data_IF_814330593407
#
_entry.id   IF_814330593407
#
_cell.length_a   1.000
_cell.length_b   1.000
_cell.length_c   1.000
_cell.angle_alpha   90.00
_cell.angle_beta   90.00
_cell.angle_gamma   90.00
#
_symmetry.space_group_name_H-M   'P 1'
#
loop_
_entity.id
_entity.type
_entity.pdbx_description
1 polymer ?
2 polymer ?
3 branched ?
4 non-polymer ?
5 water ?
#
# COMPACT_ATOMS: atom_id res chain seq x y z
N UNK A 1 19.32 -5.05 -19.69
CA UNK A 1 19.35 -3.75 -18.94
C UNK A 1 18.47 -2.68 -19.59
N UNK A 2 17.47 -3.03 -20.38
CA UNK A 2 16.60 -2.07 -20.99
C UNK A 2 15.72 -1.33 -19.99
N UNK A 3 15.71 -0.03 -20.07
CA UNK A 3 15.01 0.83 -19.18
C UNK A 3 13.57 1.11 -19.69
N UNK A 4 12.57 0.86 -18.86
CA UNK A 4 11.24 1.35 -19.09
C UNK A 4 10.80 2.55 -18.22
N UNK A 5 10.40 3.58 -18.87
CA UNK A 5 9.91 4.77 -18.24
C UNK A 5 8.39 4.97 -18.58
N UNK A 6 7.58 5.02 -17.56
CA UNK A 6 6.26 5.51 -17.66
C UNK A 6 6.32 6.91 -17.02
N UNK A 7 6.29 7.95 -17.82
CA UNK A 7 6.66 9.25 -17.26
C UNK A 7 5.59 9.82 -16.34
N UNK A 8 4.34 9.50 -16.66
CA UNK A 8 3.22 9.91 -15.86
C UNK A 8 3.10 8.92 -14.69
N UNK A 9 3.24 9.42 -13.46
CA UNK A 9 3.05 8.65 -12.23
C UNK A 9 1.58 8.49 -11.86
N UNK A 10 0.82 9.56 -12.08
CA UNK A 10 -0.59 9.56 -11.71
C UNK A 10 -1.41 10.37 -12.69
N UNK A 11 -2.65 9.98 -12.89
CA UNK A 11 -3.55 10.81 -13.67
C UNK A 11 -5.00 10.65 -13.25
N UNK A 12 -5.73 11.76 -13.42
CA UNK A 12 -7.13 11.87 -13.07
C UNK A 12 -7.95 11.75 -14.32
N UNK A 13 -9.10 11.10 -14.22
CA UNK A 13 -10.05 11.09 -15.30
C UNK A 13 -11.44 10.82 -14.74
N UNK A 14 -12.47 11.14 -15.52
CA UNK A 14 -13.85 10.91 -15.16
C UNK A 14 -14.33 9.62 -15.73
N UNK A 15 -15.36 9.08 -15.11
CA UNK A 15 -16.04 7.92 -15.65
C UNK A 15 -16.50 8.22 -17.05
N UNK A 16 -16.37 7.24 -17.92
CA UNK A 16 -16.71 7.37 -19.32
C UNK A 16 -15.64 7.94 -20.23
N UNK A 17 -14.60 8.59 -19.70
CA UNK A 17 -13.67 9.20 -20.67
C UNK A 17 -12.55 8.26 -21.17
N UNK A 18 -11.75 8.76 -22.10
CA UNK A 18 -10.70 8.01 -22.75
C UNK A 18 -9.38 8.34 -22.10
N UNK A 19 -8.66 7.30 -21.65
CA UNK A 19 -7.41 7.47 -20.90
C UNK A 19 -6.27 6.72 -21.56
N UNK A 20 -5.14 7.42 -21.77
CA UNK A 20 -3.96 6.82 -22.39
C UNK A 20 -2.72 6.88 -21.49
N UNK A 21 -2.10 5.71 -21.27
CA UNK A 21 -0.86 5.62 -20.48
C UNK A 21 0.29 5.21 -21.43
N UNK A 22 1.43 5.85 -21.29
CA UNK A 22 2.56 5.69 -22.20
C UNK A 22 3.71 4.99 -21.51
N UNK A 23 4.49 4.25 -22.31
CA UNK A 23 5.67 3.53 -21.83
C UNK A 23 6.75 3.74 -22.88
N UNK A 24 7.93 4.16 -22.43
CA UNK A 24 9.06 4.41 -23.34
C UNK A 24 10.23 3.47 -23.03
N UNK A 25 10.61 2.62 -23.98
CA UNK A 25 11.78 1.75 -23.80
C UNK A 25 13.06 2.49 -24.21
N UNK A 26 14.21 2.14 -23.62
CA UNK A 26 15.49 2.76 -23.98
C UNK A 26 16.06 2.15 -25.28
N UNK A 27 15.51 1.03 -25.74
CA UNK A 27 15.84 0.50 -27.06
C UNK A 27 14.66 -0.23 -27.65
N UNK A 28 14.78 -0.72 -28.89
CA UNK A 28 13.73 -1.44 -29.59
C UNK A 28 13.43 -2.80 -28.92
N UNK A 29 12.20 -2.96 -28.45
CA UNK A 29 11.76 -4.22 -27.82
C UNK A 29 10.90 -5.08 -28.74
N UNK A 30 10.82 -4.66 -29.99
CA UNK A 30 10.12 -5.42 -31.05
C UNK A 30 8.78 -5.94 -30.58
N UNK A 31 7.96 -5.02 -30.06
CA UNK A 31 6.58 -5.32 -29.62
C UNK A 31 6.38 -6.29 -28.45
N UNK A 32 7.47 -6.70 -27.78
CA UNK A 32 7.40 -7.57 -26.61
C UNK A 32 7.19 -6.73 -25.35
N UNK A 33 6.00 -6.16 -25.28
CA UNK A 33 5.63 -5.26 -24.22
C UNK A 33 4.26 -5.67 -23.74
N UNK A 34 4.12 -5.79 -22.43
CA UNK A 34 2.88 -6.21 -21.79
C UNK A 34 2.40 -5.18 -20.80
N UNK A 35 1.09 -5.19 -20.53
CA UNK A 35 0.48 -4.29 -19.56
C UNK A 35 -0.22 -5.08 -18.47
N UNK A 36 0.13 -4.76 -17.22
CA UNK A 36 -0.49 -5.32 -16.01
C UNK A 36 -1.29 -4.25 -15.24
N UNK A 37 -2.38 -4.72 -14.65
CA UNK A 37 -3.22 -3.96 -13.74
C UNK A 37 -3.06 -4.48 -12.32
N UNK A 38 -2.59 -3.62 -11.42
CA UNK A 38 -2.52 -3.96 -10.03
C UNK A 38 -3.58 -3.21 -9.22
N UNK A 39 -4.33 -3.96 -8.42
CA UNK A 39 -5.34 -3.35 -7.56
C UNK A 39 -4.76 -2.98 -6.19
N UNK A 40 -5.44 -2.08 -5.46
CA UNK A 40 -4.91 -1.66 -4.15
C UNK A 40 -4.69 -2.81 -3.17
N UNK A 41 -5.49 -3.87 -3.29
CA UNK A 41 -5.35 -5.07 -2.47
C UNK A 41 -4.26 -5.99 -2.97
N UNK A 42 -3.61 -5.60 -4.09
CA UNK A 42 -2.40 -6.27 -4.58
C UNK A 42 -2.60 -7.28 -5.71
N UNK A 43 -3.84 -7.63 -5.99
CA UNK A 43 -4.14 -8.48 -7.13
C UNK A 43 -3.50 -7.91 -8.41
N UNK A 44 -2.77 -8.72 -9.14
CA UNK A 44 -2.21 -8.35 -10.45
C UNK A 44 -2.87 -9.20 -11.52
N UNK A 45 -3.35 -8.57 -12.57
CA UNK A 45 -3.82 -9.27 -13.76
C UNK A 45 -3.03 -8.79 -14.99
N UNK A 46 -2.74 -9.74 -15.90
CA UNK A 46 -2.31 -9.36 -17.23
C UNK A 46 -3.51 -8.86 -18.07
N UNK A 47 -3.38 -7.67 -18.65
CA UNK A 47 -4.38 -7.13 -19.57
C UNK A 47 -4.08 -7.42 -21.07
N UNK A 48 -2.84 -7.13 -21.45
CA UNK A 48 -2.44 -7.03 -22.84
C UNK A 48 -1.02 -7.50 -22.94
N UNK A 49 -0.76 -8.39 -23.91
CA UNK A 49 0.60 -8.86 -24.19
C UNK A 49 0.94 -8.62 -25.65
N UNK A 50 2.24 -8.68 -25.95
CA UNK A 50 2.75 -8.45 -27.28
C UNK A 50 2.09 -7.21 -27.84
N UNK A 51 2.23 -6.11 -27.10
CA UNK A 51 1.76 -4.77 -27.48
C UNK A 51 0.23 -4.55 -27.52
N UNK A 52 -0.53 -5.42 -28.18
CA UNK A 52 -1.95 -5.18 -28.43
C UNK A 52 -2.89 -6.38 -28.28
N UNK A 53 -2.37 -7.52 -27.88
CA UNK A 53 -3.19 -8.71 -27.71
C UNK A 53 -3.83 -8.77 -26.31
N UNK A 54 -5.13 -8.97 -26.28
CA UNK A 54 -5.90 -9.01 -25.03
C UNK A 54 -5.81 -10.36 -24.35
N UNK A 55 -5.54 -10.36 -23.06
CA UNK A 55 -5.55 -11.61 -22.28
C UNK A 55 -7.01 -12.13 -22.19
N UNK A 56 -7.20 -13.43 -22.02
CA UNK A 56 -8.57 -13.98 -21.99
C UNK A 56 -9.34 -13.38 -20.84
N UNK A 57 -10.58 -12.99 -21.13
CA UNK A 57 -11.46 -12.43 -20.12
C UNK A 57 -11.28 -10.93 -19.87
N UNK A 58 -10.40 -10.28 -20.61
CA UNK A 58 -10.13 -8.84 -20.38
C UNK A 58 -11.07 -7.98 -21.21
N UNK A 59 -11.66 -6.92 -20.63
CA UNK A 59 -12.66 -6.13 -21.39
C UNK A 59 -12.04 -5.40 -22.59
N UNK A 60 -12.82 -5.37 -23.67
CA UNK A 60 -12.39 -4.84 -24.95
C UNK A 60 -12.18 -3.34 -24.99
N UNK A 61 -12.53 -2.64 -23.91
CA UNK A 61 -12.18 -1.22 -23.79
C UNK A 61 -10.71 -0.97 -23.41
N UNK A 62 -9.96 -2.01 -23.06
CA UNK A 62 -8.49 -1.87 -22.96
C UNK A 62 -7.93 -2.18 -24.33
N UNK A 63 -7.06 -1.33 -24.84
CA UNK A 63 -6.32 -1.62 -26.07
C UNK A 63 -4.90 -1.12 -25.91
N UNK A 64 -4.00 -1.66 -26.73
CA UNK A 64 -2.60 -1.27 -26.68
C UNK A 64 -2.08 -1.06 -28.08
N UNK A 65 -1.06 -0.23 -28.18
CA UNK A 65 -0.47 0.13 -29.45
C UNK A 65 0.99 0.46 -29.24
N UNK A 66 1.73 0.51 -30.34
CA UNK A 66 3.13 0.92 -30.33
C UNK A 66 4.06 0.10 -31.20
N UNK A 67 5.32 0.51 -31.21
CA UNK A 67 6.38 -0.28 -31.86
C UNK A 67 7.66 0.41 -31.54
N UNK A 68 8.76 -0.22 -31.90
CA UNK A 68 10.08 0.31 -31.58
C UNK A 68 10.22 0.51 -30.09
N UNK A 69 10.30 1.78 -29.70
CA UNK A 69 10.51 2.15 -28.30
C UNK A 69 9.28 2.76 -27.64
N UNK A 70 8.19 2.98 -28.38
CA UNK A 70 7.11 3.79 -27.83
C UNK A 70 5.80 3.06 -27.83
N UNK A 71 5.24 2.90 -26.64
CA UNK A 71 4.03 2.09 -26.48
C UNK A 71 3.06 2.80 -25.57
N UNK A 72 1.78 2.48 -25.74
CA UNK A 72 0.78 3.02 -24.87
C UNK A 72 -0.41 2.06 -24.68
N UNK A 73 -1.10 2.24 -23.56
CA UNK A 73 -2.31 1.53 -23.22
C UNK A 73 -3.43 2.57 -23.14
N UNK A 74 -4.54 2.25 -23.79
CA UNK A 74 -5.68 3.13 -23.80
C UNK A 74 -6.87 2.40 -23.22
N UNK A 75 -7.57 3.08 -22.35
CA UNK A 75 -8.85 2.70 -21.89
C UNK A 75 -9.92 3.66 -22.40
N UNK A 76 -10.76 3.12 -23.24
CA UNK A 76 -11.90 3.78 -23.78
C UNK A 76 -13.12 3.64 -22.73
N UNK A 77 -13.86 4.68 -22.49
CA UNK A 77 -14.98 4.59 -21.57
C UNK A 77 -14.66 4.05 -20.18
N UNK A 78 -13.83 4.73 -19.45
CA UNK A 78 -13.42 4.32 -18.16
C UNK A 78 -14.55 3.96 -17.08
N UNK A 79 -14.39 2.82 -16.41
CA UNK A 79 -15.36 2.40 -15.40
C UNK A 79 -14.60 2.41 -14.10
N UNK A 80 -15.32 2.36 -12.99
CA UNK A 80 -14.66 2.48 -11.67
C UNK A 80 -13.78 1.27 -11.36
N UNK A 81 -14.12 0.10 -11.92
CA UNK A 81 -13.24 -1.08 -11.82
C UNK A 81 -11.85 -0.79 -12.39
N UNK A 82 -11.78 0.16 -13.35
CA UNK A 82 -10.51 0.50 -13.98
C UNK A 82 -9.61 1.37 -13.12
N UNK A 83 -10.09 1.86 -11.98
CA UNK A 83 -9.20 2.59 -11.03
C UNK A 83 -8.23 1.59 -10.47
N UNK A 84 -6.94 1.85 -10.68
CA UNK A 84 -5.90 0.87 -10.46
C UNK A 84 -4.56 1.44 -10.89
N UNK A 85 -3.50 0.69 -10.63
CA UNK A 85 -2.17 1.05 -11.08
C UNK A 85 -1.84 0.15 -12.24
N UNK A 86 -1.24 0.75 -13.25
CA UNK A 86 -0.96 0.09 -14.50
C UNK A 86 0.53 0.07 -14.72
N UNK A 87 1.05 -1.12 -15.04
CA UNK A 87 2.49 -1.32 -15.25
C UNK A 87 2.74 -1.91 -16.63
N UNK A 88 3.78 -1.41 -17.31
CA UNK A 88 4.31 -2.03 -18.53
C UNK A 88 5.50 -2.94 -18.23
N UNK A 89 5.71 -3.93 -19.10
CA UNK A 89 6.82 -4.87 -18.91
C UNK A 89 7.35 -5.31 -20.26
N UNK A 90 8.67 -5.19 -20.45
CA UNK A 90 9.27 -5.67 -21.68
C UNK A 90 9.81 -7.07 -21.42
N UNK A 91 9.57 -7.98 -22.36
CA UNK A 91 10.00 -9.36 -22.24
C UNK A 91 10.80 -9.88 -23.44
N UNK A 92 11.65 -9.03 -24.02
CA UNK A 92 12.35 -9.43 -25.24
C UNK A 92 13.36 -10.55 -24.99
N UNK A 93 14.05 -10.51 -23.86
CA UNK A 93 15.02 -11.54 -23.51
C UNK A 93 14.88 -11.99 -22.06
N UNK A 94 14.49 -13.24 -21.86
CA UNK A 94 14.50 -13.86 -20.53
C UNK A 94 15.96 -14.12 -20.13
N UNK A 95 16.38 -13.76 -18.90
CA UNK A 95 15.66 -13.19 -17.76
C UNK A 95 15.76 -11.68 -17.63
N UNK A 96 16.09 -10.99 -18.71
CA UNK A 96 16.31 -9.55 -18.64
C UNK A 96 15.01 -8.73 -18.71
N UNK A 97 13.92 -9.22 -18.12
CA UNK A 97 12.66 -8.48 -18.09
C UNK A 97 12.80 -7.24 -17.25
N UNK A 98 12.18 -6.15 -17.67
CA UNK A 98 12.10 -4.96 -16.84
C UNK A 98 10.66 -4.46 -16.84
N UNK A 99 10.28 -3.83 -15.73
CA UNK A 99 8.98 -3.17 -15.62
C UNK A 99 9.14 -1.65 -15.53
N UNK A 100 8.14 -0.93 -16.05
CA UNK A 100 8.03 0.50 -15.78
C UNK A 100 7.59 0.72 -14.33
N UNK A 101 7.64 1.97 -13.88
CA UNK A 101 7.39 2.31 -12.47
C UNK A 101 5.92 2.42 -12.09
N UNK A 102 5.01 2.28 -13.06
CA UNK A 102 3.60 2.29 -12.78
C UNK A 102 2.95 3.65 -12.95
N UNK A 103 1.68 3.61 -13.31
CA UNK A 103 0.87 4.80 -13.44
C UNK A 103 -0.46 4.53 -12.73
N UNK A 104 -0.68 5.35 -11.73
CA UNK A 104 -1.87 5.31 -10.93
C UNK A 104 -2.98 5.96 -11.68
N UNK A 105 -4.12 5.32 -11.68
CA UNK A 105 -5.26 5.88 -12.33
C UNK A 105 -6.38 6.18 -11.31
N UNK A 106 -6.67 7.47 -11.16
CA UNK A 106 -7.62 8.03 -10.17
C UNK A 106 -8.91 8.53 -10.84
N UNK A 107 -10.02 8.39 -10.12
CA UNK A 107 -11.34 8.84 -10.59
C UNK A 107 -11.57 10.30 -10.17
N UNK A 108 -12.04 11.15 -11.08
CA UNK A 108 -12.34 12.56 -10.81
C UNK A 108 -13.65 12.75 -10.05
N UNK A 109 -13.72 13.77 -9.22
CA UNK A 109 -14.98 14.09 -8.56
C UNK A 109 -14.99 15.56 -8.15
N UNK A 110 -16.13 16.02 -7.66
CA UNK A 110 -16.29 17.39 -7.17
C UNK A 110 -15.30 17.66 -6.04
N UNK A 111 -14.75 18.88 -5.98
CA UNK A 111 -13.86 19.28 -4.90
C UNK A 111 -14.61 18.99 -3.60
N UNK A 112 -13.91 18.50 -2.58
CA UNK A 112 -14.52 18.30 -1.26
C UNK A 112 -13.52 18.67 -0.20
N UNK A 113 -13.99 19.46 0.76
CA UNK A 113 -13.16 19.96 1.84
C UNK A 113 -13.00 18.88 2.91
N UNK A 114 -11.85 18.85 3.57
CA UNK A 114 -11.59 17.86 4.60
C UNK A 114 -12.30 18.14 5.92
N UNK A 115 -12.89 17.11 6.53
CA UNK A 115 -13.33 17.22 7.91
C UNK A 115 -12.10 16.99 8.76
N UNK A 116 -11.64 18.04 9.43
CA UNK A 116 -10.45 18.02 10.30
C UNK A 116 -10.81 17.78 11.78
N UNK A 117 -10.07 16.87 12.44
CA UNK A 117 -10.15 16.67 13.90
C UNK A 117 -8.74 16.64 14.45
N UNK A 118 -8.50 17.34 15.57
CA UNK A 118 -7.20 17.35 16.25
C UNK A 118 -7.37 16.65 17.60
N UNK A 119 -6.30 15.98 18.04
CA UNK A 119 -6.34 15.16 19.27
C UNK A 119 -5.13 15.38 20.11
N UNK A 120 -5.31 15.94 21.32
CA UNK A 120 -4.17 16.04 22.23
C UNK A 120 -3.71 14.65 22.64
N UNK A 121 -2.51 14.55 23.20
CA UNK A 121 -2.14 13.25 23.73
C UNK A 121 -3.03 12.83 24.93
N UNK A 122 -3.41 11.56 25.00
CA UNK A 122 -4.05 11.02 26.20
C UNK A 122 -3.11 11.07 27.39
N UNK A 123 -3.67 11.26 28.58
CA UNK A 123 -2.90 11.27 29.82
C UNK A 123 -2.19 9.92 30.03
N UNK A 124 -2.73 8.86 29.48
CA UNK A 124 -2.05 7.57 29.46
C UNK A 124 -0.70 7.55 28.70
N UNK A 125 -0.67 8.17 27.52
CA UNK A 125 0.60 8.28 26.78
C UNK A 125 1.56 9.20 27.50
N UNK A 126 1.03 10.28 28.08
CA UNK A 126 1.88 11.24 28.78
C UNK A 126 2.52 10.61 30.02
N UNK A 127 1.76 9.77 30.71
CA UNK A 127 2.27 9.02 31.84
C UNK A 127 3.52 8.25 31.45
N UNK A 128 3.53 7.67 30.26
CA UNK A 128 4.66 6.86 29.87
C UNK A 128 5.79 7.71 29.27
N UNK A 129 5.63 9.03 29.25
CA UNK A 129 6.70 9.93 28.83
C UNK A 129 6.64 10.32 27.37
N UNK A 130 5.64 9.82 26.64
CA UNK A 130 5.47 10.16 25.23
C UNK A 130 4.36 11.18 25.02
N UNK A 131 4.31 11.74 23.82
CA UNK A 131 3.34 12.77 23.47
C UNK A 131 3.23 12.85 21.94
N UNK A 132 2.13 12.33 21.41
CA UNK A 132 1.87 12.34 19.98
C UNK A 132 0.59 13.10 19.79
N UNK A 133 0.64 14.13 18.95
CA UNK A 133 -0.53 14.93 18.67
C UNK A 133 -1.01 14.44 17.31
N UNK A 134 -2.29 14.17 17.18
CA UNK A 134 -2.77 13.60 15.93
C UNK A 134 -3.85 14.51 15.35
N UNK A 135 -3.81 14.60 14.02
CA UNK A 135 -4.78 15.30 13.24
C UNK A 135 -5.28 14.36 12.16
N UNK A 136 -6.58 14.25 12.03
CA UNK A 136 -7.17 13.51 10.95
C UNK A 136 -7.80 14.50 10.00
N UNK A 137 -7.63 14.25 8.70
CA UNK A 137 -8.27 15.06 7.67
C UNK A 137 -8.99 14.12 6.74
N UNK A 138 -10.29 14.03 6.94
CA UNK A 138 -11.09 13.04 6.27
C UNK A 138 -11.93 13.54 5.12
N UNK A 139 -12.17 12.59 4.21
CA UNK A 139 -13.00 12.69 3.00
C UNK A 139 -12.90 13.97 2.21
N UNK A 140 -11.70 14.23 1.70
CA UNK A 140 -11.45 15.39 0.90
C UNK A 140 -11.09 15.04 -0.53
N UNK A 141 -11.22 16.05 -1.37
CA UNK A 141 -10.80 15.97 -2.76
C UNK A 141 -10.59 17.40 -3.30
N UNK A 142 -9.47 17.64 -3.98
CA UNK A 142 -8.49 16.64 -4.44
C UNK A 142 -7.45 16.19 -3.42
N UNK A 143 -6.64 15.26 -3.88
CA UNK A 143 -5.63 14.60 -3.09
C UNK A 143 -4.56 15.58 -2.60
N UNK A 144 -4.21 16.56 -3.42
CA UNK A 144 -3.16 17.53 -3.05
C UNK A 144 -3.55 18.33 -1.82
N UNK A 145 -2.74 18.24 -0.77
CA UNK A 145 -3.02 18.95 0.46
C UNK A 145 -1.72 19.21 1.15
N UNK A 146 -1.66 20.32 1.88
CA UNK A 146 -0.48 20.63 2.64
C UNK A 146 -0.86 20.89 4.08
N UNK A 147 -0.68 19.87 4.89
CA UNK A 147 -0.88 19.99 6.31
C UNK A 147 0.46 20.38 6.91
N UNK A 148 0.43 21.33 7.85
CA UNK A 148 1.59 21.55 8.70
C UNK A 148 1.16 21.82 10.13
N UNK A 149 2.12 21.73 11.04
CA UNK A 149 1.90 21.93 12.44
C UNK A 149 2.55 23.23 12.91
N UNK A 150 1.77 24.06 13.57
CA UNK A 150 2.32 25.22 14.22
C UNK A 150 2.18 25.11 15.73
N UNK A 151 3.30 25.36 16.39
CA UNK A 151 3.40 25.25 17.82
C UNK A 151 4.03 26.53 18.34
N UNK A 152 3.25 27.35 19.04
CA UNK A 152 3.71 28.64 19.56
C UNK A 152 4.30 29.53 18.44
N UNK A 153 3.64 29.50 17.28
CA UNK A 153 4.11 30.27 16.12
C UNK A 153 5.47 29.83 15.60
N UNK A 154 5.69 28.52 15.55
CA UNK A 154 6.85 27.94 14.89
C UNK A 154 6.39 26.71 14.13
N UNK A 155 6.59 26.72 12.82
CA UNK A 155 6.20 25.62 11.98
C UNK A 155 7.10 24.43 12.29
N UNK A 156 6.53 23.23 12.28
CA UNK A 156 7.28 22.03 12.57
C UNK A 156 7.00 20.88 11.62
N UNK A 157 8.09 20.28 11.12
CA UNK A 157 8.06 19.08 10.28
C UNK A 157 8.79 17.90 10.93
N UNK A 158 9.81 18.19 11.74
CA UNK A 158 10.53 17.17 12.46
C UNK A 158 9.59 16.34 13.34
N UNK A 159 9.61 15.02 13.17
CA UNK A 159 8.76 14.11 13.94
C UNK A 159 7.36 13.96 13.40
N UNK A 160 7.10 14.52 12.21
CA UNK A 160 5.76 14.50 11.61
C UNK A 160 5.59 13.32 10.65
N UNK A 161 4.57 12.52 10.91
CA UNK A 161 4.24 11.37 10.06
C UNK A 161 2.91 11.58 9.37
N UNK A 162 2.90 11.58 8.05
CA UNK A 162 1.67 11.73 7.30
C UNK A 162 1.33 10.47 6.55
N UNK A 163 0.09 10.03 6.69
CA UNK A 163 -0.34 8.82 6.01
C UNK A 163 -1.71 9.00 5.34
N UNK A 164 -1.76 8.66 4.06
CA UNK A 164 -2.92 8.87 3.19
C UNK A 164 -3.61 7.54 2.91
N UNK A 165 -4.94 7.50 2.92
CA UNK A 165 -5.61 6.31 2.39
C UNK A 165 -5.54 6.32 0.85
N UNK A 166 -5.94 5.22 0.24
CA UNK A 166 -6.22 5.16 -1.20
C UNK A 166 -7.51 5.89 -1.44
N UNK A 167 -7.81 6.17 -2.69
CA UNK A 167 -9.09 6.75 -3.02
C UNK A 167 -10.20 5.82 -2.53
N UNK A 168 -11.25 6.36 -1.94
CA UNK A 168 -12.35 5.54 -1.45
C UNK A 168 -13.22 5.06 -2.63
N UNK A 169 -13.45 3.76 -2.69
CA UNK A 169 -14.34 3.16 -3.70
C UNK A 169 -15.83 3.55 -3.62
N UNK A 170 -16.25 4.27 -2.57
CA UNK A 170 -17.67 4.62 -2.40
C UNK A 170 -17.95 6.11 -2.62
N UNK A 171 -17.04 6.98 -2.21
CA UNK A 171 -17.18 8.41 -2.48
C UNK A 171 -16.00 9.02 -3.28
N UNK A 172 -15.01 8.20 -3.66
CA UNK A 172 -13.84 8.67 -4.43
C UNK A 172 -13.02 9.76 -3.75
N UNK A 173 -13.15 9.88 -2.44
CA UNK A 173 -12.41 10.87 -1.65
C UNK A 173 -11.17 10.27 -1.02
N UNK A 174 -10.32 11.13 -0.51
CA UNK A 174 -9.13 10.71 0.15
C UNK A 174 -9.27 11.04 1.63
N UNK A 175 -8.39 10.45 2.44
CA UNK A 175 -8.23 10.83 3.82
C UNK A 175 -6.78 10.76 4.20
N UNK A 176 -6.42 11.44 5.27
CA UNK A 176 -5.06 11.34 5.76
C UNK A 176 -5.01 11.60 7.24
N UNK A 177 -3.90 11.17 7.82
CA UNK A 177 -3.64 11.31 9.23
C UNK A 177 -2.26 11.93 9.33
N UNK A 178 -2.15 12.97 10.13
CA UNK A 178 -0.85 13.58 10.40
C UNK A 178 -0.59 13.48 11.90
N UNK A 179 0.56 12.93 12.26
CA UNK A 179 0.91 12.74 13.64
C UNK A 179 2.21 13.41 13.97
N UNK A 180 2.17 14.19 15.03
CA UNK A 180 3.34 14.88 15.48
C UNK A 180 3.84 14.17 16.69
N UNK A 181 4.99 13.53 16.57
CA UNK A 181 5.54 12.78 17.69
C UNK A 181 6.58 13.60 18.46
N UNK A 182 6.36 13.76 19.77
CA UNK A 182 7.22 14.53 20.66
C UNK A 182 7.43 13.78 21.96
N UNK A 183 8.50 14.10 22.69
CA UNK A 183 8.60 13.68 24.09
C UNK A 183 7.63 14.52 24.91
N UNK A 184 7.28 14.01 26.09
CA UNK A 184 6.47 14.76 27.02
C UNK A 184 7.04 16.16 27.28
N UNK A 185 8.34 16.27 27.53
CA UNK A 185 9.00 17.58 27.75
C UNK A 185 8.90 18.53 26.54
N UNK A 186 9.32 18.07 25.36
CA UNK A 186 9.07 18.80 24.10
C UNK A 186 7.62 19.29 24.01
N UNK A 187 6.67 18.41 24.34
CA UNK A 187 5.24 18.75 24.30
C UNK A 187 4.88 19.82 25.31
N UNK A 188 5.46 19.73 26.50
CA UNK A 188 5.15 20.68 27.57
C UNK A 188 5.81 22.07 27.37
N UNK A 189 6.99 22.10 26.75
CA UNK A 189 7.66 23.34 26.31
C UNK A 189 6.69 24.36 25.74
N UNK A 190 5.71 23.88 24.98
CA UNK A 190 4.80 24.74 24.26
C UNK A 190 3.36 24.59 24.72
N UNK A 191 2.51 25.49 24.25
CA UNK A 191 1.14 25.62 24.71
C UNK A 191 0.12 25.61 23.59
N UNK A 192 0.42 26.28 22.47
CA UNK A 192 -0.56 26.42 21.40
C UNK A 192 -0.29 25.37 20.34
N UNK A 193 -1.31 24.56 19.99
CA UNK A 193 -1.11 23.45 19.02
C UNK A 193 -2.09 23.47 17.83
N UNK A 194 -1.51 23.71 16.66
CA UNK A 194 -2.30 23.95 15.47
C UNK A 194 -1.98 22.98 14.32
N UNK A 195 -3.04 22.33 13.84
CA UNK A 195 -2.98 21.48 12.67
C UNK A 195 -3.58 22.32 11.55
N UNK A 196 -2.73 22.73 10.60
CA UNK A 196 -3.16 23.67 9.56
C UNK A 196 -3.13 23.05 8.17
N UNK A 197 -4.29 23.06 7.51
CA UNK A 197 -4.42 22.47 6.19
C UNK A 197 -4.47 23.58 5.13
N UNK A 198 -3.75 23.38 4.02
CA UNK A 198 -3.89 24.22 2.83
C UNK A 198 -4.51 23.36 1.73
N UNK A 199 -5.70 23.75 1.27
CA UNK A 199 -6.46 23.00 0.30
C UNK A 199 -7.27 23.93 -0.59
N UNK A 200 -7.44 23.57 -1.86
CA UNK A 200 -8.11 24.44 -2.83
C UNK A 200 -9.58 24.70 -2.52
N UNK A 201 -10.18 23.91 -1.63
CA UNK A 201 -11.57 24.17 -1.18
C UNK A 201 -11.73 25.41 -0.28
N UNK A 202 -10.63 25.92 0.28
CA UNK A 202 -10.66 27.13 1.10
C UNK A 202 -9.68 28.14 0.57
N UNK A 203 -10.11 29.41 0.54
CA UNK A 203 -9.23 30.50 0.22
C UNK A 203 -8.09 30.58 1.24
N UNK A 204 -8.47 30.53 2.51
CA UNK A 204 -7.53 30.59 3.62
C UNK A 204 -7.36 29.23 4.30
N UNK A 205 -6.25 29.04 5.03
CA UNK A 205 -5.98 27.85 5.82
C UNK A 205 -7.16 27.35 6.67
N UNK A 206 -7.47 26.06 6.53
CA UNK A 206 -8.40 25.37 7.45
C UNK A 206 -7.53 24.93 8.63
N UNK A 207 -7.91 25.33 9.83
CA UNK A 207 -7.06 25.19 11.01
C UNK A 207 -7.82 24.48 12.15
N UNK A 208 -7.12 23.60 12.87
CA UNK A 208 -7.62 23.07 14.15
C UNK A 208 -6.53 23.18 15.19
N UNK A 209 -6.96 23.46 16.42
CA UNK A 209 -6.07 23.96 17.43
C UNK A 209 -6.45 23.52 18.84
N UNK A 210 -5.50 23.60 19.75
CA UNK A 210 -5.80 23.56 21.19
C UNK A 210 -4.64 24.17 21.97
N UNK A 211 -4.93 24.60 23.20
CA UNK A 211 -3.86 24.97 24.15
C UNK A 211 -3.70 23.89 25.20
N UNK A 212 -2.46 23.48 25.40
CA UNK A 212 -2.09 22.46 26.39
C UNK A 212 -2.64 22.77 27.79
N UNK A 213 -2.29 23.93 28.35
CA UNK A 213 -2.83 24.36 29.66
C UNK A 213 -4.39 24.31 29.72
N UNK A 214 -5.03 24.07 28.57
CA UNK A 214 -6.44 23.71 28.52
C UNK A 214 -7.34 24.92 28.72
N UNK B 1 -9.10 -21.17 -11.14
CA UNK B 1 -8.03 -21.91 -11.89
C UNK B 1 -8.15 -21.55 -13.36
N UNK B 2 -7.07 -21.09 -14.01
CA UNK B 2 -5.71 -21.09 -13.49
C UNK B 2 -5.56 -20.41 -12.13
N UNK B 3 -4.89 -21.07 -11.21
CA UNK B 3 -4.72 -20.55 -9.87
C UNK B 3 -3.34 -20.83 -9.33
N UNK B 4 -2.77 -19.82 -8.69
CA UNK B 4 -1.47 -19.94 -8.06
C UNK B 4 -1.58 -19.39 -6.66
N UNK B 5 -1.15 -20.17 -5.66
CA UNK B 5 -1.25 -19.76 -4.26
C UNK B 5 0.11 -19.88 -3.56
N UNK B 6 0.70 -18.75 -3.15
CA UNK B 6 2.01 -18.71 -2.50
C UNK B 6 1.87 -19.03 -1.02
N UNK B 7 2.92 -19.57 -0.42
CA UNK B 7 3.03 -19.65 1.05
C UNK B 7 4.49 -19.69 1.49
N UNK B 8 4.67 -19.56 2.80
CA UNK B 8 6.00 -19.62 3.41
C UNK B 8 6.57 -18.27 3.78
N UNK B 9 5.84 -17.20 3.50
CA UNK B 9 6.37 -15.87 3.80
C UNK B 9 6.42 -15.61 5.29
N UNK B 10 7.08 -14.52 5.69
CA UNK B 10 6.99 -14.03 7.07
C UNK B 10 8.18 -13.15 7.45
N UNK B 11 8.52 -13.18 8.73
CA UNK B 11 9.62 -12.40 9.27
C UNK B 11 10.85 -13.28 9.32
N UNK B 12 11.95 -12.81 8.76
CA UNK B 12 13.24 -13.50 8.93
C UNK B 12 14.33 -12.50 9.33
N UNK B 13 15.25 -12.93 10.17
CA UNK B 13 16.37 -12.09 10.62
C UNK B 13 17.38 -11.82 9.50
N UNK B 14 18.25 -10.83 9.72
CA UNK B 14 19.21 -10.45 8.73
C UNK B 14 20.11 -11.63 8.53
N UNK B 15 20.43 -11.92 7.29
CA UNK B 15 21.29 -13.04 6.98
C UNK B 15 20.58 -14.39 7.05
N UNK B 16 19.29 -14.39 7.32
CA UNK B 16 18.53 -15.63 7.35
C UNK B 16 18.19 -16.27 5.99
N UNK B 17 17.50 -17.39 6.06
CA UNK B 17 17.08 -18.16 4.91
C UNK B 17 15.59 -18.30 4.91
N UNK B 18 15.03 -18.53 3.72
CA UNK B 18 13.58 -18.78 3.62
C UNK B 18 13.27 -19.58 2.38
N UNK B 19 12.20 -20.36 2.45
CA UNK B 19 11.74 -21.09 1.28
C UNK B 19 10.29 -20.77 1.07
N UNK B 20 9.95 -20.23 -0.08
CA UNK B 20 8.53 -20.03 -0.41
C UNK B 20 8.10 -21.17 -1.28
N UNK B 21 6.79 -21.40 -1.27
CA UNK B 21 6.17 -22.40 -2.10
C UNK B 21 5.00 -21.78 -2.84
N UNK B 22 4.67 -22.34 -3.99
CA UNK B 22 3.51 -21.92 -4.75
C UNK B 22 2.81 -23.16 -5.36
N UNK B 23 1.55 -23.38 -5.00
CA UNK B 23 0.78 -24.47 -5.59
C UNK B 23 -0.04 -23.94 -6.75
N UNK B 24 0.09 -24.65 -7.86
CA UNK B 24 -0.58 -24.31 -9.10
C UNK B 24 -1.71 -25.28 -9.33
N UNK B 25 -2.81 -24.76 -9.84
CA UNK B 25 -3.89 -25.62 -10.27
C UNK B 25 -4.55 -25.01 -11.49
N UNK B 26 -5.42 -25.79 -12.15
CA UNK B 26 -6.18 -25.31 -13.29
C UNK B 26 -5.49 -25.40 -14.64
N UNK B 27 -4.23 -25.85 -14.69
CA UNK B 27 -3.56 -26.08 -15.98
C UNK B 27 -2.54 -27.20 -15.90
N UNK B 28 -1.96 -27.53 -17.05
CA UNK B 28 -0.92 -28.52 -17.16
C UNK B 28 0.43 -27.89 -16.82
N UNK B 29 0.76 -27.93 -15.55
CA UNK B 29 1.90 -27.23 -14.96
C UNK B 29 3.21 -27.41 -15.72
N UNK B 30 3.51 -28.66 -16.08
CA UNK B 30 4.80 -29.05 -16.62
C UNK B 30 5.01 -28.52 -18.02
N UNK B 31 3.95 -28.00 -18.63
CA UNK B 31 4.05 -27.38 -19.93
C UNK B 31 4.51 -25.89 -19.90
N UNK B 32 4.70 -25.29 -18.72
CA UNK B 32 4.88 -23.83 -18.66
C UNK B 32 6.16 -23.43 -17.96
N UNK B 33 6.78 -22.38 -18.49
CA UNK B 33 7.80 -21.66 -17.73
C UNK B 33 7.11 -21.01 -16.52
N UNK B 34 7.85 -20.81 -15.44
CA UNK B 34 7.32 -20.16 -14.25
C UNK B 34 8.33 -19.18 -13.73
N UNK B 35 7.89 -18.24 -12.89
CA UNK B 35 8.84 -17.31 -12.30
C UNK B 35 8.37 -16.79 -10.97
N UNK B 36 9.30 -16.13 -10.27
CA UNK B 36 9.01 -15.38 -9.08
C UNK B 36 9.28 -13.89 -9.40
N UNK B 37 8.29 -13.04 -9.14
CA UNK B 37 8.44 -11.57 -9.22
C UNK B 37 8.27 -11.01 -7.82
N UNK B 38 8.98 -9.95 -7.48
CA UNK B 38 8.78 -9.33 -6.20
C UNK B 38 8.42 -7.85 -6.38
N UNK B 39 7.62 -7.33 -5.47
CA UNK B 39 7.28 -5.90 -5.46
C UNK B 39 7.74 -5.30 -4.14
N UNK B 40 8.75 -4.45 -4.19
CA UNK B 40 9.18 -3.72 -3.01
C UNK B 40 8.04 -2.90 -2.37
N UNK B 41 8.18 -2.54 -1.06
CA UNK B 41 7.22 -1.59 -0.47
C UNK B 41 7.13 -0.21 -1.16
N UNK B 42 8.18 0.22 -1.86
CA UNK B 42 8.07 1.38 -2.75
C UNK B 42 7.34 1.05 -4.08
N UNK B 43 6.76 -0.15 -4.18
CA UNK B 43 5.93 -0.54 -5.31
C UNK B 43 6.63 -0.80 -6.66
N UNK B 44 7.95 -0.83 -6.71
CA UNK B 44 8.65 -1.29 -7.92
C UNK B 44 8.63 -2.82 -8.11
N UNK B 45 8.29 -3.27 -9.33
CA UNK B 45 8.26 -4.70 -9.64
C UNK B 45 9.57 -5.12 -10.26
N UNK B 46 10.03 -6.32 -9.91
CA UNK B 46 11.18 -6.92 -10.57
C UNK B 46 11.18 -8.44 -10.55
N UNK B 47 11.69 -8.99 -11.65
CA UNK B 47 11.84 -10.39 -11.81
C UNK B 47 12.97 -10.87 -10.94
N UNK B 48 12.67 -11.87 -10.11
CA UNK B 48 13.66 -12.49 -9.27
C UNK B 48 14.28 -13.70 -9.96
N UNK B 49 13.47 -14.49 -10.64
CA UNK B 49 13.93 -15.78 -11.12
C UNK B 49 12.92 -16.46 -11.99
N UNK B 50 13.41 -17.18 -12.96
CA UNK B 50 12.53 -17.91 -13.85
C UNK B 50 13.08 -19.32 -14.10
N UNK B 51 12.20 -20.21 -14.48
CA UNK B 51 12.55 -21.61 -14.72
C UNK B 51 11.77 -22.16 -15.92
N UNK B 52 12.45 -22.96 -16.75
CA UNK B 52 11.77 -23.63 -17.85
C UNK B 52 10.86 -24.79 -17.40
N UNK B 53 10.05 -25.28 -18.32
CA UNK B 53 9.09 -26.36 -18.04
C UNK B 53 9.64 -27.56 -17.24
N UNK B 54 10.67 -28.23 -17.74
CA UNK B 54 11.22 -29.44 -17.04
C UNK B 54 12.17 -29.12 -15.88
N UNK B 55 12.48 -27.85 -15.69
CA UNK B 55 13.37 -27.44 -14.63
C UNK B 55 14.84 -27.59 -14.91
N UNK B 56 15.23 -27.95 -16.14
CA UNK B 56 16.65 -28.09 -16.49
C UNK B 56 17.39 -26.76 -16.59
N UNK B 57 16.75 -25.73 -17.14
CA UNK B 57 17.28 -24.37 -17.15
C UNK B 57 16.59 -23.44 -16.17
N UNK B 58 17.41 -22.77 -15.39
CA UNK B 58 16.98 -21.67 -14.55
C UNK B 58 17.64 -20.34 -15.01
N UNK B 59 17.04 -19.24 -14.61
CA UNK B 59 17.37 -17.92 -15.17
C UNK B 59 17.31 -16.90 -14.04
N UNK B 60 18.41 -16.23 -13.80
CA UNK B 60 18.55 -15.28 -12.70
C UNK B 60 19.08 -13.99 -13.30
N UNK B 61 18.44 -12.85 -13.03
CA UNK B 61 19.02 -11.55 -13.41
C UNK B 61 20.11 -11.21 -12.42
N UNK B 62 21.22 -10.65 -12.90
CA UNK B 62 22.44 -10.42 -12.08
C UNK B 62 22.24 -9.89 -10.65
N UNK B 63 21.14 -9.17 -10.44
CA UNK B 63 20.63 -8.86 -9.10
C UNK B 63 20.62 -10.04 -8.11
N UNK B 64 20.08 -11.19 -8.55
CA UNK B 64 19.76 -12.34 -7.66
C UNK B 64 20.73 -13.54 -7.74
N UNK B 65 21.72 -13.47 -8.63
CA UNK B 65 22.52 -14.66 -9.00
C UNK B 65 23.76 -14.84 -8.10
N UNK B 66 23.79 -15.85 -7.22
CA UNK B 66 22.63 -16.64 -6.78
C UNK B 66 22.55 -16.63 -5.25
N UNK B 67 21.81 -15.67 -4.69
CA UNK B 67 21.34 -15.80 -3.31
C UNK B 67 19.97 -16.47 -3.35
N UNK B 68 19.42 -16.61 -4.56
CA UNK B 68 18.14 -17.25 -4.77
C UNK B 68 18.29 -18.50 -5.60
N UNK B 69 17.48 -19.50 -5.27
CA UNK B 69 17.34 -20.71 -6.08
C UNK B 69 15.87 -20.99 -6.41
N UNK B 70 15.56 -21.11 -7.69
CA UNK B 70 14.21 -21.43 -8.11
C UNK B 70 14.20 -22.90 -8.49
N UNK B 71 13.16 -23.63 -8.06
CA UNK B 71 13.00 -25.02 -8.47
C UNK B 71 11.51 -25.30 -8.56
N UNK B 72 11.18 -26.44 -9.13
CA UNK B 72 9.81 -26.83 -9.37
C UNK B 72 9.62 -28.35 -9.16
N UNK B 73 8.38 -28.80 -9.05
CA UNK B 73 8.06 -30.23 -8.96
C UNK B 73 6.87 -30.47 -9.86
N UNK B 74 7.13 -31.03 -11.04
CA UNK B 74 6.07 -31.28 -12.00
C UNK B 74 5.12 -32.44 -11.65
N UNK B 75 5.40 -33.20 -10.59
CA UNK B 75 4.46 -34.25 -10.15
C UNK B 75 3.43 -33.63 -9.21
N UNK B 76 3.91 -32.75 -8.34
CA UNK B 76 3.14 -32.11 -7.28
C UNK B 76 2.64 -30.68 -7.63
N UNK B 77 2.84 -30.23 -8.85
CA UNK B 77 2.33 -28.92 -9.27
C UNK B 77 2.82 -27.84 -8.31
N UNK B 78 4.11 -27.82 -8.01
CA UNK B 78 4.66 -26.88 -7.02
C UNK B 78 5.94 -26.18 -7.52
N UNK B 79 6.03 -24.89 -7.19
CA UNK B 79 7.16 -24.05 -7.56
C UNK B 79 7.73 -23.56 -6.26
N UNK B 80 9.06 -23.55 -6.15
CA UNK B 80 9.73 -23.11 -4.92
C UNK B 80 10.70 -21.96 -5.18
N UNK B 81 10.86 -21.12 -4.18
CA UNK B 81 11.98 -20.16 -4.19
C UNK B 81 12.71 -20.30 -2.90
N UNK B 82 14.00 -20.57 -2.96
CA UNK B 82 14.83 -20.65 -1.78
C UNK B 82 15.76 -19.43 -1.69
N UNK B 83 15.85 -18.82 -0.52
CA UNK B 83 16.62 -17.60 -0.35
C UNK B 83 17.51 -17.77 0.85
N UNK B 84 18.73 -17.24 0.75
CA UNK B 84 19.70 -17.29 1.84
C UNK B 84 20.38 -15.94 1.93
N UNK B 85 21.25 -15.77 2.93
CA UNK B 85 21.82 -14.48 3.35
C UNK B 85 20.99 -13.24 2.97
N UNK B 86 19.78 -13.26 3.49
CA UNK B 86 18.80 -12.24 3.20
C UNK B 86 19.21 -10.86 3.76
N UNK B 87 18.92 -9.80 3.01
CA UNK B 87 19.22 -8.43 3.45
C UNK B 87 17.94 -7.62 3.60
N UNK B 88 17.98 -6.54 4.39
CA UNK B 88 16.86 -5.58 4.57
C UNK B 88 16.16 -5.33 3.25
N UNK B 89 16.96 -5.15 2.22
CA UNK B 89 16.47 -4.79 0.91
C UNK B 89 15.65 -5.89 0.26
N UNK B 90 15.70 -7.12 0.81
CA UNK B 90 14.88 -8.23 0.27
C UNK B 90 13.46 -8.27 0.86
N UNK B 91 13.13 -7.25 1.68
CA UNK B 91 11.77 -7.07 2.16
C UNK B 91 10.91 -6.69 0.97
N UNK B 92 9.85 -7.47 0.75
CA UNK B 92 9.04 -7.28 -0.41
C UNK B 92 7.88 -8.28 -0.44
N UNK B 93 6.93 -8.03 -1.32
CA UNK B 93 5.93 -9.02 -1.65
C UNK B 93 6.41 -9.89 -2.82
N UNK B 94 6.34 -11.22 -2.66
CA UNK B 94 6.85 -12.19 -3.64
C UNK B 94 5.71 -12.89 -4.30
N UNK B 95 5.68 -12.76 -5.62
CA UNK B 95 4.59 -13.26 -6.42
C UNK B 95 5.11 -14.45 -7.18
N UNK B 96 4.29 -15.49 -7.25
CA UNK B 96 4.52 -16.59 -8.16
C UNK B 96 3.80 -16.28 -9.47
N UNK B 97 4.42 -16.52 -10.63
CA UNK B 97 3.74 -16.26 -11.89
C UNK B 97 4.02 -17.33 -12.90
N UNK B 98 3.03 -17.59 -13.75
CA UNK B 98 3.17 -18.45 -14.89
C UNK B 98 3.62 -17.61 -16.09
N UNK B 99 4.66 -18.07 -16.77
CA UNK B 99 5.11 -17.39 -17.99
C UNK B 99 4.44 -17.93 -19.23
N UNK B 100 4.32 -17.04 -20.19
CA UNK B 100 3.74 -17.37 -21.46
C UNK B 100 4.65 -16.82 -22.59
N UNK B 101 4.74 -17.60 -23.67
CA UNK B 101 5.58 -17.28 -24.82
C UNK B 101 4.92 -17.67 -26.12
N UNK B 102 5.59 -17.33 -27.22
CA UNK B 102 5.24 -17.84 -28.54
C UNK B 102 6.18 -19.01 -28.85
N UNK B 103 6.37 -19.35 -30.12
CA UNK B 103 7.24 -20.50 -30.45
C UNK B 103 8.74 -20.15 -30.35
N UNK B 104 9.05 -18.86 -30.34
CA UNK B 104 10.44 -18.44 -30.32
C UNK B 104 10.92 -18.03 -28.92
N UNK B 105 10.02 -17.46 -28.10
CA UNK B 105 10.42 -16.62 -26.97
C UNK B 105 9.38 -16.63 -25.83
N UNK B 106 9.83 -16.69 -24.58
CA UNK B 106 8.96 -16.51 -23.40
C UNK B 106 9.01 -15.04 -22.98
N UNK B 107 7.88 -14.36 -23.02
CA UNK B 107 7.88 -12.87 -22.94
C UNK B 107 6.89 -12.23 -21.97
N UNK B 108 5.95 -12.96 -21.39
CA UNK B 108 4.98 -12.29 -20.52
C UNK B 108 4.56 -13.21 -19.37
N UNK B 109 3.86 -12.64 -18.40
CA UNK B 109 3.44 -13.35 -17.21
C UNK B 109 1.93 -13.34 -17.14
N UNK B 110 1.29 -14.43 -17.56
CA UNK B 110 -0.14 -14.36 -17.81
C UNK B 110 -1.03 -14.64 -16.59
N UNK B 111 -0.48 -15.19 -15.51
CA UNK B 111 -1.24 -15.37 -14.26
C UNK B 111 -0.30 -15.14 -13.11
N UNK B 112 -0.85 -14.61 -12.04
CA UNK B 112 -0.08 -14.20 -10.86
C UNK B 112 -0.81 -14.76 -9.68
N UNK B 113 -0.10 -15.15 -8.63
CA UNK B 113 -0.76 -15.46 -7.36
C UNK B 113 -1.06 -14.16 -6.64
N UNK B 114 -1.59 -14.28 -5.43
CA UNK B 114 -1.87 -13.14 -4.55
C UNK B 114 -0.62 -12.57 -3.90
N UNK B 115 0.46 -13.32 -3.87
CA UNK B 115 1.72 -12.86 -3.23
C UNK B 115 1.89 -13.29 -1.78
N UNK B 116 3.15 -13.46 -1.32
CA UNK B 116 3.48 -13.68 0.12
C UNK B 116 4.43 -12.60 0.56
N UNK B 117 4.13 -12.02 1.73
CA UNK B 117 4.97 -10.98 2.32
C UNK B 117 6.19 -11.54 3.05
N UNK B 118 7.33 -10.89 2.86
CA UNK B 118 8.55 -11.31 3.49
C UNK B 118 9.13 -10.08 4.10
N UNK B 119 9.47 -10.15 5.38
CA UNK B 119 10.07 -9.06 6.08
C UNK B 119 11.44 -9.54 6.64
N UNK B 120 12.48 -8.81 6.26
CA UNK B 120 13.82 -9.17 6.63
C UNK B 120 14.33 -8.07 7.52
N UNK B 121 14.59 -8.43 8.76
CA UNK B 121 14.97 -7.40 9.71
C UNK B 121 15.55 -7.99 10.97
N UNK B 122 16.39 -7.20 11.60
CA UNK B 122 17.01 -7.49 12.89
C UNK B 122 16.15 -7.11 14.09
N UNK B 123 15.20 -6.20 13.91
CA UNK B 123 14.41 -5.69 15.03
C UNK B 123 13.57 -6.78 15.69
N UNK B 124 13.51 -6.69 17.01
CA UNK B 124 12.80 -7.65 17.83
C UNK B 124 11.29 -7.49 17.60
N UNK B 125 10.56 -8.60 17.58
CA UNK B 125 9.11 -8.55 17.59
C UNK B 125 8.58 -7.75 18.80
N UNK B 126 7.67 -6.81 18.55
CA UNK B 126 7.20 -5.91 19.61
C UNK B 126 5.71 -5.65 19.44
N UNK B 127 4.90 -5.96 20.47
CA UNK B 127 3.50 -5.53 20.38
C UNK B 127 3.38 -4.00 20.41
N UNK B 128 2.32 -3.45 19.84
CA UNK B 128 2.12 -2.01 19.82
C UNK B 128 1.63 -1.41 21.14
N UNK B 129 1.90 -0.13 21.32
CA UNK B 129 1.24 0.69 22.33
C UNK B 129 0.06 1.26 21.64
N UNK B 130 -1.10 1.19 22.30
CA UNK B 130 -2.34 1.60 21.68
C UNK B 130 -2.90 2.70 22.55
N UNK B 131 -3.12 3.88 21.96
CA UNK B 131 -3.66 5.03 22.65
C UNK B 131 -4.97 5.50 22.03
N UNK B 132 -6.04 5.60 22.83
CA UNK B 132 -7.30 6.16 22.33
C UNK B 132 -7.18 7.66 21.98
N UNK B 133 -7.90 8.10 20.97
CA UNK B 133 -7.91 9.51 20.56
C UNK B 133 -9.33 10.03 20.71
N UNK B 134 -9.54 10.82 21.77
CA UNK B 134 -10.81 11.50 22.02
C UNK B 134 -10.57 13.00 21.88
N UNK B 135 -11.55 13.74 21.35
CA UNK B 135 -11.31 15.17 21.17
C UNK B 135 -10.95 15.88 22.48
N UNK B 136 -9.86 16.63 22.44
CA UNK B 136 -9.50 17.54 23.53
C UNK B 136 -10.55 18.60 23.53
N UNK B 137 -10.51 19.50 24.51
CA UNK B 137 -11.65 20.35 24.70
C UNK B 137 -11.45 21.82 24.24
N UNK B 138 -12.54 22.52 23.93
CA UNK B 138 -13.92 22.02 24.07
C UNK B 138 -14.56 21.48 22.79
N UNK B 139 -15.43 22.31 22.22
CA UNK B 139 -16.17 22.00 20.99
C UNK B 139 -15.29 22.53 19.84
N UNK B 140 -15.74 22.61 18.57
CA UNK B 140 -17.10 22.35 18.09
C UNK B 140 -17.46 20.88 18.21
N UNK B 141 -18.58 20.60 18.87
CA UNK B 141 -19.04 19.23 19.04
C UNK B 141 -19.38 18.63 17.67
N UNK B 142 -19.99 19.43 16.79
CA UNK B 142 -20.18 19.05 15.38
C UNK B 142 -21.33 18.08 15.16
N UNK B 143 -21.74 17.90 13.89
CA UNK B 143 -22.84 17.00 13.56
C UNK B 143 -22.47 15.53 13.83
N UNK B 144 -21.30 15.14 13.35
CA UNK B 144 -20.75 13.83 13.66
C UNK B 144 -19.47 14.04 14.46
N UNK B 145 -19.00 12.97 15.12
CA UNK B 145 -17.77 13.08 15.90
C UNK B 145 -16.80 11.98 15.48
N UNK B 146 -15.54 12.35 15.38
CA UNK B 146 -14.50 11.45 14.95
C UNK B 146 -13.64 11.04 16.13
N UNK B 147 -13.51 9.73 16.30
CA UNK B 147 -12.66 9.17 17.34
C UNK B 147 -11.52 8.42 16.70
N UNK B 148 -10.44 8.25 17.44
CA UNK B 148 -9.33 7.49 16.89
C UNK B 148 -8.60 6.57 17.82
N UNK B 149 -7.64 5.85 17.24
CA UNK B 149 -6.83 4.85 17.93
C UNK B 149 -5.41 4.95 17.28
N UNK B 150 -4.40 5.34 18.05
CA UNK B 150 -3.05 5.45 17.56
C UNK B 150 -2.37 4.17 18.00
N UNK B 151 -1.71 3.51 17.07
CA UNK B 151 -1.08 2.22 17.31
C UNK B 151 0.41 2.37 17.00
N UNK B 152 1.23 2.45 18.03
CA UNK B 152 2.59 2.86 17.80
C UNK B 152 3.59 1.91 18.40
N UNK B 153 4.75 1.85 17.74
CA UNK B 153 5.91 1.16 18.26
C UNK B 153 5.85 -0.36 18.14
N UNK B 154 5.21 -0.86 17.08
CA UNK B 154 5.14 -2.30 16.86
C UNK B 154 6.02 -2.85 15.70
N UNK B 155 6.20 -4.19 15.68
CA UNK B 155 6.98 -4.86 14.65
C UNK B 155 6.78 -6.38 14.73
N UNK B 156 6.64 -7.06 13.59
CA UNK B 156 6.58 -6.61 12.21
C UNK B 156 5.16 -6.18 11.92
N UNK B 157 4.86 -6.01 10.63
CA UNK B 157 3.50 -5.82 10.19
C UNK B 157 2.79 -7.18 10.13
N UNK B 158 1.47 -7.19 10.23
CA UNK B 158 0.69 -5.99 10.46
C UNK B 158 -0.10 -6.06 11.77
N UNK B 159 -1.06 -5.17 11.90
CA UNK B 159 -1.98 -5.16 13.02
C UNK B 159 -3.40 -5.17 12.48
N UNK B 160 -4.36 -5.46 13.33
CA UNK B 160 -5.74 -5.28 12.91
C UNK B 160 -6.48 -4.48 13.97
N UNK B 161 -7.11 -3.39 13.54
CA UNK B 161 -7.96 -2.61 14.40
C UNK B 161 -9.42 -2.95 14.16
N UNK B 162 -10.09 -3.29 15.26
CA UNK B 162 -11.50 -3.60 15.28
C UNK B 162 -12.21 -2.61 16.21
N UNK B 163 -13.22 -1.95 15.68
CA UNK B 163 -13.96 -0.96 16.43
C UNK B 163 -15.21 -1.62 17.01
N UNK B 164 -15.42 -1.48 18.31
CA UNK B 164 -16.63 -1.98 18.97
C UNK B 164 -17.46 -0.79 19.39
N UNK B 165 -18.62 -0.68 18.76
CA UNK B 165 -19.33 0.58 18.61
C UNK B 165 -20.66 0.83 19.37
N UNK B 166 -21.49 -0.16 19.71
CA UNK B 166 -21.34 -1.59 19.47
C UNK B 166 -22.41 -2.17 18.54
N UNK B 167 -23.61 -1.60 18.56
CA UNK B 167 -24.64 -1.91 17.54
C UNK B 167 -25.03 -0.68 16.69
N UNK B 168 -24.37 0.45 16.98
CA UNK B 168 -24.32 1.60 16.10
C UNK B 168 -23.75 1.20 14.76
N UNK B 169 -23.67 2.16 13.86
CA UNK B 169 -22.80 1.99 12.71
C UNK B 169 -22.06 3.27 12.38
N UNK B 170 -20.96 3.06 11.67
CA UNK B 170 -19.88 4.00 11.63
C UNK B 170 -18.93 3.44 10.61
N UNK B 171 -18.34 4.30 9.80
CA UNK B 171 -17.28 3.79 8.97
C UNK B 171 -15.94 4.26 9.47
N UNK B 172 -14.96 3.52 9.00
CA UNK B 172 -13.64 3.46 9.58
C UNK B 172 -12.68 3.80 8.47
N UNK B 173 -11.72 4.64 8.80
CA UNK B 173 -10.54 4.84 8.00
C UNK B 173 -9.40 4.12 8.69
N UNK B 174 -8.67 3.32 7.94
CA UNK B 174 -7.45 2.71 8.42
C UNK B 174 -6.33 3.35 7.65
N UNK B 175 -5.36 3.95 8.34
CA UNK B 175 -4.26 4.64 7.67
C UNK B 175 -3.04 3.77 7.65
N UNK B 176 -2.39 3.64 6.46
CA UNK B 176 -1.26 2.71 6.34
C UNK B 176 -0.13 3.05 7.29
N UNK B 177 0.52 2.01 7.80
CA UNK B 177 1.64 2.11 8.70
C UNK B 177 2.87 2.79 8.09
N UNK B 178 3.64 3.44 8.95
CA UNK B 178 4.87 4.07 8.58
C UNK B 178 5.95 3.71 9.58
N UNK B 179 7.20 3.73 9.13
CA UNK B 179 8.34 3.52 10.04
C UNK B 179 8.63 4.78 10.84
N UNK B 180 8.98 4.60 12.10
CA UNK B 180 9.45 5.69 12.93
C UNK B 180 10.28 5.13 14.09
N UNK B 181 11.48 5.69 14.26
CA UNK B 181 12.49 5.19 15.21
C UNK B 181 12.59 3.65 15.25
N UNK B 182 12.64 3.03 14.07
CA UNK B 182 12.84 1.57 13.94
C UNK B 182 11.58 0.71 13.85
N UNK B 183 10.45 1.27 14.29
CA UNK B 183 9.21 0.51 14.45
C UNK B 183 8.06 1.12 13.66
N UNK B 184 6.98 0.35 13.48
CA UNK B 184 5.81 0.88 12.79
C UNK B 184 4.81 1.63 13.71
N UNK B 185 4.23 2.70 13.17
CA UNK B 185 3.11 3.39 13.76
C UNK B 185 2.01 3.39 12.68
N UNK B 186 0.76 3.10 13.06
CA UNK B 186 -0.41 3.36 12.21
C UNK B 186 -1.52 3.98 13.06
N UNK B 187 -2.59 4.42 12.39
CA UNK B 187 -3.73 4.92 13.11
C UNK B 187 -4.99 4.53 12.37
N UNK B 188 -6.09 4.57 13.11
CA UNK B 188 -7.39 4.25 12.59
C UNK B 188 -8.34 5.28 13.19
N UNK B 189 -9.34 5.69 12.40
CA UNK B 189 -10.39 6.60 12.87
C UNK B 189 -11.77 5.99 12.64
N UNK B 190 -12.71 6.44 13.46
CA UNK B 190 -14.11 6.09 13.31
C UNK B 190 -14.99 7.34 13.52
N UNK B 191 -16.07 7.42 12.74
CA UNK B 191 -16.99 8.54 12.82
C UNK B 191 -18.38 8.05 13.22
N UNK B 192 -18.93 8.68 14.25
CA UNK B 192 -20.26 8.37 14.76
C UNK B 192 -21.12 9.64 14.91
N UNK B 193 -22.46 9.47 14.95
CA UNK B 193 -23.31 10.64 15.28
C UNK B 193 -22.96 11.19 16.67
N UNK B 194 -22.95 12.52 16.81
CA UNK B 194 -22.60 13.20 18.08
C UNK B 194 -23.54 12.91 19.26
N UNK B 195 -24.81 12.63 18.98
CA UNK B 195 -25.75 12.27 20.06
C UNK B 195 -25.51 10.84 20.51
N UNK B 196 -24.56 10.19 19.85
CA UNK B 196 -24.29 8.80 20.07
C UNK B 196 -23.10 8.61 21.06
N UNK B 197 -22.17 9.54 21.10
CA UNK B 197 -20.97 9.42 21.92
C UNK B 197 -20.70 10.76 22.60
N UNK B 198 -20.27 10.75 23.88
CA UNK B 198 -19.86 9.62 24.72
C UNK B 198 -20.95 8.82 25.43
N UNK B 199 -22.21 8.96 25.03
CA UNK B 199 -23.29 8.16 25.62
C UNK B 199 -23.04 6.68 25.45
N UNK B 200 -22.52 6.28 24.31
CA UNK B 200 -22.28 4.86 24.03
C UNK B 200 -20.79 4.60 24.18
N UNK B 201 -20.46 3.43 24.71
CA UNK B 201 -19.07 3.05 24.88
C UNK B 201 -18.46 2.67 23.53
N UNK B 202 -17.34 3.29 23.22
CA UNK B 202 -16.55 2.90 22.05
C UNK B 202 -15.18 2.38 22.52
N UNK B 203 -14.79 1.27 21.91
CA UNK B 203 -13.54 0.62 22.21
C UNK B 203 -12.84 0.24 20.91
N UNK B 204 -11.54 0.43 20.85
CA UNK B 204 -10.77 -0.07 19.71
C UNK B 204 -9.97 -1.23 20.22
N UNK B 205 -10.06 -2.36 19.52
CA UNK B 205 -9.28 -3.55 19.84
C UNK B 205 -8.21 -3.73 18.74
N UNK B 206 -6.99 -3.93 19.18
CA UNK B 206 -5.86 -4.05 18.27
C UNK B 206 -5.22 -5.42 18.47
N UNK B 207 -5.22 -6.23 17.41
CA UNK B 207 -4.45 -7.49 17.41
C UNK B 207 -3.16 -7.39 16.58
N UNK B 208 -2.11 -8.05 17.09
CA UNK B 208 -0.80 -8.10 16.46
C UNK B 208 -0.39 -9.57 16.44
N UNK B 209 -0.75 -10.28 15.36
CA UNK B 209 -0.57 -11.74 15.26
C UNK B 209 0.86 -12.21 15.49
N UNK B 210 1.87 -11.43 15.10
CA UNK B 210 3.23 -11.86 15.26
C UNK B 210 3.63 -11.97 16.74
N UNK B 211 3.03 -11.14 17.59
CA UNK B 211 3.28 -11.22 19.03
C UNK B 211 2.18 -12.07 19.69
N UNK B 212 1.18 -12.47 18.92
CA UNK B 212 -0.05 -13.05 19.46
C UNK B 212 -0.57 -12.24 20.64
N UNK B 213 -0.78 -10.93 20.44
CA UNK B 213 -1.35 -10.05 21.45
C UNK B 213 -2.59 -9.37 20.94
N UNK B 214 -3.46 -9.00 21.87
CA UNK B 214 -4.71 -8.31 21.67
C UNK B 214 -4.86 -7.35 22.88
N UNK B 215 -5.23 -6.10 22.64
CA UNK B 215 -5.59 -5.12 23.67
C UNK B 215 -6.89 -4.42 23.28
N UNK B 216 -7.70 -4.15 24.28
CA UNK B 216 -8.90 -3.35 24.11
C UNK B 216 -8.72 -2.05 24.88
N UNK B 217 -8.90 -0.91 24.20
CA UNK B 217 -8.81 0.42 24.81
C UNK B 217 -10.10 1.20 24.65
N UNK B 218 -10.70 1.60 25.78
CA UNK B 218 -11.91 2.41 25.78
C UNK B 218 -11.56 3.86 25.42
N UNK B 219 -12.37 4.46 24.56
CA UNK B 219 -12.22 5.86 24.20
C UNK B 219 -12.85 6.72 25.32
N UNK B 220 -12.01 7.17 26.24
CA UNK B 220 -12.40 8.00 27.37
C UNK B 220 -12.66 9.43 26.93
N UNK B 221 -13.88 9.96 27.16
CA UNK B 221 -14.07 11.39 26.85
C UNK B 221 -13.16 12.29 27.69
N UNK B 222 -12.83 11.88 28.91
CA UNK B 222 -11.95 12.70 29.77
C UNK B 222 -10.45 12.43 29.53
X LIG C 1 9.18 -14.01 -34.13
X LIG C 1 8.89 -14.74 -35.41
X LIG C 1 7.84 -13.99 -36.21
X LIG C 1 6.62 -13.62 -35.32
X LIG C 1 7.03 -12.89 -34.02
X LIG C 1 5.82 -12.61 -33.14
X LIG C 1 10.13 -14.89 -36.21
X LIG C 1 9.81 -12.82 -34.52
X LIG C 1 7.44 -14.80 -37.34
X LIG C 1 5.89 -12.69 -36.06
X LIG C 1 5.10 -13.86 -32.98
X LIG C 1 8.00 -13.68 -33.33
X LIG C 1 10.24 -12.80 -31.98
X LIG C 1 10.63 -12.09 -33.30
X LIG C 1 12.14 -12.48 -33.31
X LIG C 1 10.44 -10.65 -33.17
X LIG C 2 2.98 -15.16 -34.36
X LIG C 2 -0.37 -15.48 -29.49
X LIG C 2 2.82 -14.52 -28.36
X LIG C 2 0.80 -15.91 -32.71
X LIG C 2 3.78 -13.64 -32.53
X LIG C 2 0.23 -14.41 -30.48
X LIG C 2 2.97 -14.87 -32.92
X LIG C 2 3.81 -13.62 -31.11
X LIG C 2 1.54 -14.71 -32.42
X LIG C 2 0.64 -15.82 -28.42
X LIG C 2 1.58 -14.58 -30.91
X LIG C 2 -0.79 -16.77 -30.31
X LIG C 2 2.51 -13.42 -30.51
X LIG C 2 -1.68 -14.81 -29.01
X LIG C 2 2.79 -13.24 -29.00
X LIG D 1 -3.37 -18.28 -26.24
X LIG D 1 -4.01 -19.22 -27.10
X LIG D 1 -4.40 -17.48 -25.45
X LIG D 1 -3.80 -16.23 -25.12
X LIG D 1 -3.63 -15.98 -23.73
X LIG D 1 -2.49 -16.80 -23.16
X LIG D 1 -2.55 -16.81 -21.73
#
# INVERSE_FOLDING_TARGET
DIVLTQSTSSLSASLGDRVTITCRASQDIRNYLSWYQQRPDGTVKLLIYYTSKLHSGVPSRFSGSGSGTDYSLTITNLEQEDIATYFCQQGKTLPLYTFGGGTKLEIKRADAAPTVSIFPPSSEQLTSGGASVVCFLNNFYPKDINVKWKIDGSERQNGVLNSWTDQDSKDSTYSMSSTLTLTKDEYERHNSYTCEATHKTSTSPIVKSFNRNEC
EVKLVESGGGLVKLGGSLKLSCAASGFTFSSYYMSWVRQTPEKRLELVAAINSNGGNTYYPDTVKGLFTISRDNAKNTLYLQMSRLKSEDTALYYCTRLYGNYVRIHTMDYWGQGTSVTVSSAKTTPPSVYPLAPGCGDTTGSSVTLGCLVKGYFPESVTVTWNSGSLSSSVHTFPALLQSGLYTMSSSVTVPSSTWPSETVTCSVAHPASSTTVDKKLEPS
GP1 C1 C2 C3 C4 C5 C6 N2 O1 O3 O4 O6 O5 O7B P4B O8B O9B
Z9M N2 P1 O6 O3 C1 O4 C2 O5 C3 O9 C4 O7 C5 O8 C6
PEG C1 O1 C2 O2 C3 C4 O4
#
